data_IF_958252793048
#
_entry.id   IF_958252793048
#
_cell.length_a   1.000
_cell.length_b   1.000
_cell.length_c   1.000
_cell.angle_alpha   90.00
_cell.angle_beta   90.00
_cell.angle_gamma   90.00
#
_symmetry.space_group_name_H-M   'P 1'
#
loop_
_entity.id
_entity.type
_entity.pdbx_description
1 polymer ?
#
# COMPACT_ATOMS: atom_id res chain seq x y z
N UNK A 1 -71.10 -4.03 -17.31
CA UNK A 1 -69.74 -3.93 -17.01
C UNK A 1 -69.21 -4.97 -15.63
N UNK A 2 -69.47 -6.43 -15.81
CA UNK A 2 -68.78 -7.62 -14.98
C UNK A 2 -67.82 -8.61 -15.52
N UNK A 3 -68.26 -8.57 -16.97
CA UNK A 3 -67.44 -9.48 -17.42
C UNK A 3 -66.00 -8.99 -17.83
N UNK A 4 -65.67 -7.90 -18.10
CA UNK A 4 -64.48 -7.10 -18.15
C UNK A 4 -62.95 -7.65 -17.59
N UNK A 5 -63.10 -7.37 -16.35
CA UNK A 5 -62.41 -7.34 -15.04
C UNK A 5 -62.23 -8.85 -15.29
N UNK A 6 -63.03 -9.83 -14.95
CA UNK A 6 -62.41 -11.44 -14.86
C UNK A 6 -61.70 -11.86 -15.88
N UNK A 7 -61.76 -11.38 -16.91
CA UNK A 7 -61.54 -12.12 -18.27
C UNK A 7 -59.88 -11.64 -18.18
N UNK A 8 -59.46 -10.26 -17.64
CA UNK A 8 -58.42 -9.32 -17.69
C UNK A 8 -57.66 -9.87 -16.11
N UNK A 9 -58.04 -10.48 -15.15
CA UNK A 9 -57.29 -11.52 -13.94
C UNK A 9 -57.28 -12.69 -14.57
N UNK A 10 -57.88 -13.48 -15.60
CA UNK A 10 -57.45 -14.69 -15.70
C UNK A 10 -55.88 -14.57 -16.95
N UNK A 11 -56.26 -13.70 -17.71
CA UNK A 11 -54.94 -13.28 -18.45
C UNK A 11 -53.52 -12.98 -18.13
N UNK A 12 -53.64 -12.13 -16.93
CA UNK A 12 -52.34 -11.67 -16.17
C UNK A 12 -52.61 -12.60 -15.36
N UNK A 13 -52.97 -13.84 -14.47
CA UNK A 13 -52.98 -14.85 -13.76
C UNK A 13 -51.78 -15.92 -14.84
N UNK A 14 -52.22 -16.26 -16.05
CA UNK A 14 -51.56 -16.92 -17.43
C UNK A 14 -50.06 -16.87 -17.75
N UNK A 15 -50.49 -15.17 -18.27
CA UNK A 15 -48.78 -14.77 -18.20
C UNK A 15 -47.93 -14.55 -16.99
N UNK A 16 -48.30 -14.32 -15.46
CA UNK A 16 -47.22 -14.78 -14.62
C UNK A 16 -47.03 -15.78 -14.55
N UNK A 17 -47.67 -17.50 -14.30
CA UNK A 17 -47.69 -18.60 -14.57
C UNK A 17 -46.52 -19.07 -15.16
N UNK A 18 -47.05 -18.25 -16.77
CA UNK A 18 -45.92 -18.64 -17.60
C UNK A 18 -44.49 -18.18 -17.32
N UNK A 19 -44.35 -17.30 -17.12
CA UNK A 19 -43.01 -16.07 -16.66
C UNK A 19 -42.68 -17.18 -14.99
N UNK A 20 -43.10 -17.23 -14.57
CA UNK A 20 -42.51 -18.60 -13.07
C UNK A 20 -42.17 -20.02 -14.11
N UNK A 21 -43.11 -20.43 -14.80
CA UNK A 21 -42.58 -21.91 -15.95
C UNK A 21 -41.20 -21.68 -16.31
N UNK A 22 -41.31 -20.39 -17.18
CA UNK A 22 -39.55 -19.95 -18.35
C UNK A 22 -38.82 -19.72 -17.05
N UNK A 23 -39.03 -19.00 -15.60
CA UNK A 23 -37.59 -19.17 -14.50
C UNK A 23 -37.57 -20.19 -13.96
N UNK A 24 -38.20 -21.11 -13.77
CA UNK A 24 -38.14 -22.51 -13.05
C UNK A 24 -37.40 -23.17 -14.18
N UNK A 25 -37.69 -23.64 -15.74
CA UNK A 25 -37.06 -23.97 -16.53
C UNK A 25 -35.58 -23.50 -16.73
N UNK A 26 -35.51 -22.55 -16.23
CA UNK A 26 -33.58 -21.60 -16.28
C UNK A 26 -32.17 -21.99 -15.72
N UNK A 27 -33.13 -23.38 -14.77
CA UNK A 27 -31.93 -24.26 -14.15
C UNK A 27 -32.32 -25.47 -13.61
N UNK A 28 -33.27 -26.27 -14.31
CA UNK A 28 -33.51 -27.87 -13.95
C UNK A 28 -32.25 -28.67 -13.89
N UNK A 29 -30.81 -28.12 -14.03
CA UNK A 29 -29.97 -28.81 -14.23
C UNK A 29 -29.03 -28.85 -13.14
N UNK A 30 -29.41 -28.43 -12.42
CA UNK A 30 -28.59 -27.91 -10.59
C UNK A 30 -29.24 -28.66 -9.53
N UNK A 31 -28.85 -29.48 -9.14
CA UNK A 31 -28.69 -30.26 -8.25
C UNK A 31 -28.63 -29.48 -6.58
N UNK A 32 -29.97 -29.45 -5.79
CA UNK A 32 -29.50 -29.21 -4.70
C UNK A 32 -29.08 -28.00 -4.23
N UNK A 33 -29.76 -26.85 -3.97
CA UNK A 33 -29.47 -25.28 -3.93
C UNK A 33 -28.97 -25.52 -1.73
N UNK A 34 -27.74 -26.11 -1.31
CA UNK A 34 -27.95 -26.01 0.39
C UNK A 34 -27.62 -24.71 0.17
N UNK A 35 -28.16 -24.22 1.44
CA UNK A 35 -28.67 -22.84 2.32
C UNK A 35 -27.79 -21.89 2.14
N UNK A 36 -27.36 -21.04 1.07
CA UNK A 36 -26.29 -19.94 1.23
C UNK A 36 -26.49 -18.66 0.15
N UNK A 37 -25.58 -18.03 0.36
CA UNK A 37 -25.63 -16.81 -0.86
C UNK A 37 -25.13 -17.13 -1.51
N UNK A 38 -25.62 -16.83 -2.77
CA UNK A 38 -25.02 -16.98 -4.04
C UNK A 38 -24.60 -15.91 -4.68
N UNK A 39 -23.78 -15.96 -5.12
CA UNK A 39 -22.53 -14.56 -6.25
C UNK A 39 -22.31 -14.81 -7.62
N UNK A 40 -22.26 -14.26 -8.60
CA UNK A 40 -21.73 -14.23 -9.35
C UNK A 40 -20.10 -13.89 -9.39
N UNK A 41 -20.01 -13.60 -8.50
CA UNK A 41 -17.86 -12.88 -7.89
C UNK A 41 -17.00 -14.30 -8.21
N UNK A 42 -16.30 -14.33 -8.84
CA UNK A 42 -15.24 -14.88 -9.10
C UNK A 42 -14.08 -14.52 -8.05
N UNK A 43 -14.07 -15.70 -7.12
CA UNK A 43 -12.82 -15.16 -6.35
C UNK A 43 -11.57 -14.83 -7.18
N UNK A 44 -10.83 -14.43 -7.08
CA UNK A 44 -8.94 -14.74 -7.15
C UNK A 44 -8.46 -15.59 -6.61
N UNK A 45 -8.47 -15.74 -5.38
CA UNK A 45 -7.75 -16.89 -4.41
C UNK A 45 -8.74 -17.96 -4.28
N UNK A 46 -7.87 -19.07 -4.47
CA UNK A 46 -8.55 -19.92 -3.78
C UNK A 46 -8.70 -20.61 -1.85
N UNK A 47 -10.11 -21.10 -1.72
CA UNK A 47 -9.97 -21.14 -0.32
C UNK A 47 -8.88 -22.29 0.24
N UNK A 48 -8.05 -21.83 1.24
CA UNK A 48 -7.36 -22.98 1.81
C UNK A 48 -8.44 -23.57 2.56
N UNK A 49 -8.22 -24.72 2.18
CA UNK A 49 -8.81 -25.95 3.08
C UNK A 49 -8.32 -26.45 4.35
N UNK A 50 -7.31 -26.30 4.73
CA UNK A 50 -6.57 -26.66 5.86
C UNK A 50 -6.84 -26.09 7.18
N UNK A 51 -7.01 -24.77 6.27
CA UNK A 51 -7.31 -23.83 7.85
C UNK A 51 -9.00 -24.24 8.10
N UNK A 52 -9.61 -24.26 6.61
CA UNK A 52 -10.95 -24.60 6.75
C UNK A 52 -11.26 -26.05 7.62
N UNK A 53 -10.70 -27.04 7.37
CA UNK A 53 -10.75 -28.10 8.14
C UNK A 53 -10.43 -27.83 10.09
N UNK A 54 -9.60 -27.03 9.83
CA UNK A 54 -8.81 -26.86 11.53
C UNK A 54 -10.26 -25.78 12.38
N UNK A 55 -10.99 -25.20 11.52
CA UNK A 55 -12.09 -24.24 11.99
C UNK A 55 -13.28 -25.48 12.43
N UNK A 56 -13.78 -25.99 11.20
CA UNK A 56 -14.30 -27.01 11.09
C UNK A 56 -14.49 -28.33 12.20
N UNK A 57 -13.13 -28.71 12.28
CA UNK A 57 -12.69 -29.50 13.69
C UNK A 57 -13.30 -29.26 14.86
N UNK A 58 -12.60 -27.20 15.22
CA UNK A 58 -12.72 -26.70 16.14
C UNK A 58 -14.62 -26.69 16.71
N UNK A 59 -15.25 -27.04 15.83
CA UNK A 59 -16.75 -26.55 15.47
C UNK A 59 -17.25 -27.73 16.13
N UNK A 60 -16.26 -29.18 15.86
CA UNK A 60 -17.18 -30.47 16.19
C UNK A 60 -16.39 -30.70 18.00
N UNK A 61 -15.38 -29.95 18.17
CA UNK A 61 -15.05 -30.38 19.31
C UNK A 61 -15.48 -29.40 20.10
N UNK A 62 -16.32 -28.63 20.22
CA UNK A 62 -16.41 -27.83 20.82
C UNK A 62 -15.26 -26.58 21.33
N UNK A 63 -14.80 -25.91 20.85
CA UNK A 63 -13.74 -24.73 20.71
C UNK A 63 -14.25 -23.97 21.16
N UNK A 64 -13.68 -23.14 22.25
CA UNK A 64 -14.14 -21.68 22.32
C UNK A 64 -13.85 -20.65 21.36
N UNK A 65 -14.94 -19.91 20.97
CA UNK A 65 -14.91 -19.28 19.72
C UNK A 65 -13.65 -18.22 20.01
N UNK A 66 -13.40 -17.78 20.84
CA UNK A 66 -11.80 -17.17 21.09
C UNK A 66 -10.56 -17.73 20.76
N UNK A 67 -10.53 -18.71 20.56
CA UNK A 67 -9.23 -19.82 19.82
C UNK A 67 -9.49 -19.95 18.77
N UNK A 68 -11.19 -20.01 18.00
CA UNK A 68 -11.44 -20.15 16.57
C UNK A 68 -10.96 -18.75 15.85
N UNK A 69 -11.21 -17.41 16.94
CA UNK A 69 -11.19 -16.08 16.21
C UNK A 69 -9.62 -15.42 16.40
N UNK A 70 -8.79 -16.47 17.31
CA UNK A 70 -7.47 -15.98 17.06
C UNK A 70 -6.51 -16.96 15.55
N UNK A 71 -7.23 -17.92 15.67
CA UNK A 71 -6.79 -18.79 14.24
C UNK A 71 -7.20 -18.24 13.00
N UNK A 72 -7.83 -17.48 13.25
CA UNK A 72 -8.81 -16.86 12.21
C UNK A 72 -8.00 -15.61 12.03
N UNK A 73 -7.84 -14.88 12.52
CA UNK A 73 -6.84 -13.84 13.04
C UNK A 73 -5.31 -13.79 12.27
N UNK A 74 -4.94 -14.53 12.98
CA UNK A 74 -3.57 -15.35 12.55
C UNK A 74 -3.47 -15.60 10.81
N UNK A 75 -4.33 -16.47 10.44
CA UNK A 75 -4.07 -16.70 8.94
C UNK A 75 -4.65 -15.43 8.05
N UNK A 76 -5.08 -14.75 8.62
CA UNK A 76 -5.67 -13.46 7.77
C UNK A 76 -4.25 -12.73 7.76
N UNK A 77 -3.51 -12.39 8.74
CA UNK A 77 -2.44 -11.52 9.12
C UNK A 77 -1.45 -12.23 8.20
N UNK A 78 -1.15 -13.19 8.11
CA UNK A 78 -0.02 -13.99 7.12
C UNK A 78 -0.71 -13.77 5.92
N UNK A 79 -1.87 -13.81 5.52
CA UNK A 79 -2.23 -14.21 4.45
C UNK A 79 -1.75 -12.38 3.32
N UNK A 80 -2.02 -11.55 4.45
CA UNK A 80 -2.00 -10.17 4.09
C UNK A 80 -0.82 -9.57 4.33
N UNK A 81 0.44 -9.95 5.33
CA UNK A 81 1.88 -10.29 5.04
C UNK A 81 2.60 -11.24 3.15
N UNK A 82 1.82 -11.68 3.65
CA UNK A 82 2.09 -12.51 2.19
C UNK A 82 2.54 -11.34 1.25
N UNK A 83 1.01 -10.90 1.07
CA UNK A 83 0.15 -9.95 -0.16
C UNK A 83 1.16 -8.93 0.15
N UNK A 84 1.45 -8.07 0.90
CA UNK A 84 2.36 -6.94 1.38
C UNK A 84 3.90 -6.99 0.71
N UNK A 85 4.50 -8.18 0.81
CA UNK A 85 5.49 -8.27 0.87
C UNK A 85 6.37 -8.21 -0.90
N UNK A 86 5.73 -8.25 -1.65
CA UNK A 86 6.06 -7.86 -3.02
C UNK A 86 6.30 -6.66 -3.45
N UNK A 87 4.93 -5.88 -3.08
CA UNK A 87 4.49 -4.52 -2.99
C UNK A 87 5.33 -3.61 -2.58
N UNK A 88 6.04 -3.92 -0.77
CA UNK A 88 7.04 -3.23 -0.10
C UNK A 88 8.80 -3.48 -1.21
N UNK A 89 8.76 -4.44 -1.20
CA UNK A 89 10.06 -5.08 -2.33
C UNK A 89 10.36 -4.20 -3.62
N UNK A 90 9.28 -3.93 -4.51
CA UNK A 90 9.14 -3.51 -5.36
C UNK A 90 9.31 -1.97 -5.01
N UNK A 91 8.77 -1.43 -4.11
CA UNK A 91 8.51 0.27 -3.33
C UNK A 91 10.14 0.40 -3.38
N UNK A 92 10.68 -0.38 -2.62
CA UNK A 92 11.82 -0.59 -1.98
C UNK A 92 13.03 -0.17 -3.08
N UNK A 93 12.84 -0.96 -4.31
CA UNK A 93 13.75 -0.68 -5.30
C UNK A 93 13.53 0.21 -5.79
N UNK A 94 12.71 1.26 -5.67
CA UNK A 94 12.19 2.75 -6.40
C UNK A 94 13.04 3.61 -5.11
N UNK A 95 13.89 3.26 -4.22
CA UNK A 95 14.32 3.98 -3.68
C UNK A 95 15.86 4.81 -4.44
N UNK A 96 16.50 5.67 -4.29
CA UNK A 96 17.49 6.36 -4.65
C UNK A 96 18.69 5.98 -3.59
N UNK A 97 19.48 5.19 -4.52
CA UNK A 97 21.02 4.55 -3.76
C UNK A 97 21.46 5.73 -2.81
N UNK A 98 21.56 5.40 -1.51
CA UNK A 98 22.37 6.19 -0.80
C UNK A 98 23.51 7.11 -0.83
N UNK A 99 24.54 6.14 -1.77
CA UNK A 99 25.73 7.41 -2.63
C UNK A 99 25.71 8.20 -3.38
N UNK A 100 24.23 8.73 -3.96
CA UNK A 100 24.45 9.87 -4.64
C UNK A 100 23.59 11.09 -4.12
N UNK A 101 24.01 11.19 -2.67
CA UNK A 101 23.44 12.09 -1.93
C UNK A 101 24.94 12.70 -1.34
N UNK A 102 24.92 13.94 -1.81
CA UNK A 102 25.59 14.96 -2.04
C UNK A 102 25.60 16.59 -1.28
N UNK A 103 25.86 16.79 -0.36
CA UNK A 103 25.52 18.24 0.23
C UNK A 103 24.55 19.42 -0.63
N UNK A 104 25.73 19.39 -1.79
CA UNK A 104 24.86 20.83 -2.50
C UNK A 104 24.04 19.99 -3.41
N UNK A 105 23.98 18.73 -3.61
CA UNK A 105 23.22 18.42 -4.88
C UNK A 105 21.11 18.36 -4.20
N UNK A 106 20.24 18.44 -4.89
CA UNK A 106 19.01 18.40 -4.47
C UNK A 106 18.77 16.60 -4.04
N UNK A 107 18.20 16.84 -2.89
CA UNK A 107 17.68 14.86 -3.15
C UNK A 107 17.01 14.42 -3.76
N UNK A 108 17.97 13.19 -4.14
CA UNK A 108 17.19 12.26 -5.06
C UNK A 108 15.62 12.41 -5.02
N UNK A 109 15.12 12.53 -6.13
CA UNK A 109 13.57 11.84 -6.30
C UNK A 109 13.23 10.33 -6.21
N UNK A 110 12.38 10.20 -5.89
CA UNK A 110 11.73 8.87 -6.11
C UNK A 110 11.10 8.78 -7.65
N UNK A 111 11.92 6.80 -7.98
CA UNK A 111 11.30 6.56 -8.98
C UNK A 111 9.61 6.30 -9.04
N UNK A 112 8.70 6.44 -10.28
CA UNK A 112 7.63 6.50 -10.00
C UNK A 112 7.29 5.12 -9.83
N UNK A 113 6.21 4.67 -9.38
CA UNK A 113 5.56 3.56 -9.28
C UNK A 113 4.70 2.80 -10.93
N UNK A 114 5.99 1.88 -11.28
CA UNK A 114 5.00 1.44 -12.46
C UNK A 114 4.00 -0.18 -12.40
N UNK A 115 3.11 0.41 -12.71
CA UNK A 115 2.21 -1.16 -12.40
C UNK A 115 2.52 -2.34 -13.15
N UNK A 116 2.47 -2.15 -14.95
CA UNK A 116 2.94 -3.33 -15.31
C UNK A 116 4.71 -4.17 -15.04
N UNK A 117 5.32 -3.05 -14.85
CA UNK A 117 6.80 -3.73 -14.75
C UNK A 117 6.74 -4.54 -13.00
N UNK A 118 5.92 -4.05 -12.44
CA UNK A 118 5.67 -4.51 -10.82
C UNK A 118 4.82 -5.90 -10.76
N UNK A 119 3.67 -6.33 -11.60
CA UNK A 119 3.06 -7.25 -12.31
C UNK A 119 3.62 -8.50 -12.70
N UNK A 120 4.48 -7.62 -13.96
CA UNK A 120 5.87 -8.77 -14.28
C UNK A 120 6.27 -9.35 -13.61
N UNK A 121 7.00 -8.62 -12.26
CA UNK A 121 8.00 -9.00 -11.37
C UNK A 121 7.13 -10.14 -10.41
N UNK A 122 6.08 -10.03 -10.18
CA UNK A 122 5.24 -10.85 -9.35
C UNK A 122 5.66 -12.94 -9.90
N UNK A 123 6.02 -12.69 -10.78
CA UNK A 123 6.19 -14.43 -11.40
C UNK A 123 7.37 -14.84 -10.63
N UNK A 124 8.66 -14.13 -10.50
CA UNK A 124 9.75 -13.87 -9.72
C UNK A 124 9.75 -13.83 -8.08
N UNK A 125 8.94 -12.40 -7.76
CA UNK A 125 8.91 -12.56 -6.25
C UNK A 125 7.73 -12.46 -5.72
N UNK A 126 6.56 -13.10 -6.35
CA UNK A 126 5.04 -12.65 -5.94
C UNK A 126 4.86 -13.61 -4.92
N UNK A 127 3.60 -13.61 -4.68
CA UNK A 127 3.10 -14.07 -3.06
C UNK A 127 3.16 -15.52 -2.59
N UNK A 128 3.30 -16.06 -3.90
CA UNK A 128 3.39 -17.58 -4.13
C UNK A 128 4.80 -18.14 -3.37
N UNK A 129 5.48 -17.28 -3.11
CA UNK A 129 6.93 -17.75 -1.65
C UNK A 129 6.81 -17.54 -0.59
N UNK A 130 5.39 -16.95 -0.56
CA UNK A 130 5.18 -16.88 1.60
C UNK A 130 3.97 -17.31 1.81
N UNK A 131 3.44 -18.06 0.75
CA UNK A 131 1.71 -17.76 0.88
C UNK A 131 1.63 -19.09 0.55
N UNK A 132 0.76 -20.46 1.10
CA UNK A 132 0.41 -21.82 0.06
C UNK A 132 -0.65 -21.30 -0.75
N UNK A 133 -1.53 -19.65 -0.26
CA UNK A 133 -2.63 -19.69 -0.83
C UNK A 133 -2.51 -19.89 -2.49
N UNK A 134 -3.14 -20.56 -3.35
CA UNK A 134 -3.32 -20.68 -4.74
C UNK A 134 -4.62 -20.04 -5.38
N UNK A 135 -4.15 -19.28 -6.94
CA UNK A 135 -4.60 -18.68 -7.11
C UNK A 135 -4.02 -17.51 -8.00
N UNK A 136 -5.02 -16.65 -8.44
CA UNK A 136 -4.80 -15.74 -9.62
C UNK A 136 -4.24 -14.20 -8.70
N UNK A 137 -3.16 -14.30 -8.42
CA UNK A 137 -2.57 -13.47 -7.92
C UNK A 137 -2.67 -12.14 -8.53
N UNK A 138 -1.70 -12.04 -9.90
CA UNK A 138 -1.84 -10.75 -10.43
C UNK A 138 -3.04 -10.50 -10.72
N UNK A 139 -4.24 -10.67 -11.03
CA UNK A 139 -5.62 -10.48 -10.74
C UNK A 139 -5.91 -9.70 -9.76
N UNK A 140 -5.66 -10.09 -8.70
CA UNK A 140 -5.82 -9.71 -7.52
C UNK A 140 -5.46 -8.64 -7.17
N UNK A 141 -3.53 -8.06 -7.75
CA UNK A 141 -3.12 -7.02 -7.60
C UNK A 141 -3.87 -6.15 -8.48
N UNK A 142 -3.74 -6.36 -9.55
CA UNK A 142 -4.30 -5.84 -10.39
C UNK A 142 -5.35 -4.86 -10.17
N UNK A 143 -6.69 -5.45 -9.55
CA UNK A 143 -7.82 -5.02 -8.53
C UNK A 143 -7.28 -4.07 -7.11
N UNK A 144 -6.35 -4.97 -6.73
CA UNK A 144 -5.85 -3.93 -5.20
C UNK A 144 -5.23 -2.61 -5.72
N UNK A 145 -4.49 -2.41 -6.99
CA UNK A 145 -4.02 -0.76 -7.40
C UNK A 145 -4.95 0.00 -8.03
N UNK A 146 -6.34 -0.81 -8.46
CA UNK A 146 -6.92 0.63 -8.97
C UNK A 146 -7.62 1.17 -7.39
N UNK A 147 -7.46 0.54 -6.22
CA UNK A 147 -8.53 0.41 -5.25
C UNK A 147 -7.83 1.89 -4.44
N UNK A 148 -8.87 2.68 -4.30
CA UNK A 148 -8.56 4.15 -2.67
C UNK A 148 -7.39 3.41 -1.53
N UNK A 149 -7.32 2.15 -1.69
CA UNK A 149 -6.47 1.51 -0.34
C UNK A 149 -5.14 1.49 -0.98
N UNK A 150 -4.64 1.28 -2.05
CA UNK A 150 -3.05 1.43 -3.02
C UNK A 150 -2.74 3.16 -2.46
N UNK A 151 -3.84 3.95 -3.06
CA UNK A 151 -3.61 5.16 -3.82
C UNK A 151 -3.11 5.97 -1.89
N UNK A 152 -3.92 5.37 -0.53
CA UNK A 152 -3.19 5.67 0.44
C UNK A 152 -2.34 5.28 1.02
N UNK A 153 -1.82 3.57 0.75
CA UNK A 153 -1.08 3.34 1.20
C UNK A 153 0.40 3.93 0.30
N UNK A 154 0.03 4.18 -0.95
CA UNK A 154 1.19 4.68 -1.71
C UNK A 154 1.68 6.07 -1.04
N UNK A 155 0.49 6.68 -1.29
CA UNK A 155 1.09 8.50 -0.59
C UNK A 155 1.97 8.40 0.82
N UNK A 156 0.95 7.37 1.80
CA UNK A 156 2.10 6.58 3.03
C UNK A 156 3.09 6.81 3.08
N UNK A 157 3.73 5.70 1.63
CA UNK A 157 4.68 5.01 1.64
C UNK A 157 5.86 6.00 0.92
N UNK A 158 5.30 6.85 -0.22
CA UNK A 158 6.37 8.26 -0.46
C UNK A 158 6.25 9.15 0.42
N UNK A 159 5.51 9.91 1.62
CA UNK A 159 5.84 10.56 2.16
C UNK A 159 7.03 9.81 3.57
N UNK A 160 6.68 8.52 3.91
CA UNK A 160 8.12 7.98 4.32
C UNK A 160 9.10 7.95 4.04
N UNK A 161 8.94 7.59 2.96
CA UNK A 161 10.57 7.27 1.96
C UNK A 161 11.19 8.95 2.07
N UNK A 162 10.47 10.23 1.45
CA UNK A 162 10.76 11.12 1.34
C UNK A 162 11.59 11.88 2.65
N UNK A 163 10.50 11.58 3.71
CA UNK A 163 11.18 12.17 4.87
C UNK A 163 12.91 11.41 5.32
N UNK A 164 12.79 10.50 5.20
CA UNK A 164 13.95 9.34 5.56
C UNK A 164 15.06 9.94 4.74
N UNK A 165 14.90 10.10 3.19
CA UNK A 165 15.57 10.45 2.41
C UNK A 165 15.97 12.10 2.41
N UNK A 166 15.44 12.75 3.29
CA UNK A 166 15.54 14.36 3.96
C UNK A 166 16.19 14.03 4.93
N UNK A 167 16.03 13.02 6.36
CA UNK A 167 16.72 13.12 7.27
C UNK A 167 18.40 12.77 6.60
N UNK A 168 18.20 11.68 5.93
CA UNK A 168 19.80 11.17 5.66
C UNK A 168 20.54 12.41 4.68
N UNK A 169 19.61 12.82 3.90
CA UNK A 169 20.44 13.97 3.08
C UNK A 169 21.02 14.74 4.43
N UNK A 170 20.47 15.32 5.13
CA UNK A 170 21.00 16.84 6.21
C UNK A 170 21.89 16.14 7.64
N UNK A 171 22.09 14.63 7.50
CA UNK A 171 22.82 13.56 8.64
C UNK A 171 24.51 13.60 7.13
N UNK A 172 23.90 13.39 6.42
CA UNK A 172 25.37 13.48 5.14
C UNK A 172 25.93 15.23 5.25
N UNK A 173 24.77 16.19 5.09
CA UNK A 173 25.61 17.39 5.64
C UNK A 173 26.19 17.81 6.70
N UNK A 174 25.77 17.45 7.97
CA UNK A 174 26.41 17.48 9.03
C UNK A 174 27.93 16.75 9.15
N UNK A 175 28.02 15.83 8.49
CA UNK A 175 28.86 14.52 8.72
C UNK A 175 30.17 14.90 7.50
N UNK A 176 29.57 15.86 6.56
CA UNK A 176 30.64 16.29 5.81
C UNK A 176 31.26 18.05 6.17
N UNK A 177 32.92 17.78 5.94
CA UNK A 177 33.46 19.53 6.34
C UNK A 177 33.06 20.03 5.31
N UNK A 178 31.91 21.31 5.48
CA UNK A 178 31.42 21.99 5.14
C UNK A 178 32.51 22.85 4.79
N UNK A 179 33.11 23.12 5.77
CA UNK A 179 34.09 24.40 5.01
C UNK A 179 35.17 23.83 4.52
N UNK A 180 35.97 23.01 4.03
CA UNK A 180 36.05 22.49 3.06
C UNK A 180 35.65 22.30 1.35
N UNK A 181 34.57 22.02 1.65
CA UNK A 181 34.17 21.64 0.23
C UNK A 181 33.81 23.03 0.16
N UNK A 182 33.37 24.29 0.84
CA UNK A 182 32.93 25.46 -0.04
C UNK A 182 34.22 26.24 -0.60
N UNK A 183 34.99 26.16 0.01
CA UNK A 183 36.44 27.02 -0.66
C UNK A 183 36.55 27.07 -2.19
N UNK A 184 35.79 25.90 -2.52
CA UNK A 184 35.57 26.05 -4.29
C UNK A 184 34.10 26.74 -5.23
N UNK A 185 33.72 26.87 -4.11
CA UNK A 185 31.89 27.15 -4.48
C UNK A 185 31.57 28.57 -4.75
N UNK A 186 30.90 28.86 -5.79
CA UNK A 186 30.49 30.39 -5.71
C UNK A 186 29.73 31.01 -4.59
N UNK A 187 29.99 32.05 -3.67
CA UNK A 187 29.06 32.59 -3.13
C UNK A 187 27.77 32.29 -3.18
N UNK A 188 26.46 32.44 -4.45
CA UNK A 188 25.49 32.41 -4.45
C UNK A 188 24.75 30.97 -3.87
N UNK A 189 25.62 29.81 -4.62
CA UNK A 189 25.55 28.59 -3.53
C UNK A 189 25.89 28.17 -2.64
N UNK A 190 26.52 29.26 -1.75
CA UNK A 190 26.82 29.04 -0.21
C UNK A 190 25.70 29.75 0.73
N UNK A 191 25.33 31.04 -0.20
CA UNK A 191 23.92 31.49 0.72
C UNK A 191 22.52 30.57 -0.18
N UNK A 192 22.88 30.17 -0.58
CA UNK A 192 21.60 28.93 -1.00
C UNK A 192 21.26 27.98 -0.19
N UNK A 193 22.59 27.76 0.39
CA UNK A 193 22.81 26.25 1.21
C UNK A 193 22.26 26.95 2.91
N UNK A 194 22.56 28.38 2.87
CA UNK A 194 22.55 28.82 4.19
C UNK A 194 21.08 28.45 4.75
N UNK A 195 20.20 29.23 3.70
CA UNK A 195 18.57 29.62 3.42
C UNK A 195 18.04 28.38 3.50
N UNK A 196 18.79 27.19 2.80
CA UNK A 196 18.26 26.05 3.04
C UNK A 196 18.17 24.96 4.24
N UNK A 197 19.84 24.98 4.80
CA UNK A 197 19.89 25.15 6.35
C UNK A 197 18.77 25.75 7.56
N UNK A 198 18.58 27.10 6.98
CA UNK A 198 17.44 27.31 7.88
C UNK A 198 16.13 27.33 7.26
N UNK A 199 15.67 27.30 6.47
CA UNK A 199 14.33 26.32 6.10
C UNK A 199 14.31 25.36 6.40
N UNK A 200 15.39 24.28 6.29
CA UNK A 200 15.28 22.70 7.22
C UNK A 200 15.33 22.72 8.67
N UNK A 201 15.90 23.42 9.13
CA UNK A 201 15.66 23.40 10.81
C UNK A 201 14.41 24.43 11.08
N UNK A 202 13.88 25.07 10.26
CA UNK A 202 12.79 25.63 10.97
C UNK A 202 11.30 24.78 10.55
N UNK A 203 11.34 23.68 9.76
CA UNK A 203 10.49 22.90 9.41
C UNK A 203 10.76 21.39 10.59
N UNK A 204 12.17 21.27 11.16
CA UNK A 204 12.05 20.65 11.78
C UNK A 204 11.57 21.45 13.30
N UNK A 205 11.89 22.24 13.58
CA UNK A 205 10.97 22.99 14.90
C UNK A 205 9.82 23.04 14.99
N UNK A 206 8.84 22.67 13.89
CA UNK A 206 7.55 22.62 13.52
C UNK A 206 6.94 20.93 13.66
N UNK A 207 7.91 20.13 13.45
CA UNK A 207 7.57 18.83 13.16
C UNK A 207 7.33 18.44 12.43
N UNK A 208 7.31 18.60 11.14
CA UNK A 208 7.43 18.62 9.85
C UNK A 208 8.55 17.34 8.82
N UNK A 209 9.71 17.49 10.30
CA UNK A 209 10.84 16.84 9.59
C UNK A 209 11.24 16.09 10.56
N UNK A 210 11.15 14.65 10.86
CA UNK A 210 12.10 13.68 12.02
C UNK A 210 13.57 13.55 11.78
N UNK A 211 14.00 14.64 12.50
CA UNK A 211 15.02 14.74 12.81
C UNK A 211 16.03 14.84 14.44
N UNK A 212 16.96 14.11 14.25
CA UNK A 212 17.29 14.05 16.43
C UNK A 212 17.80 15.09 16.61
N UNK A 213 17.42 15.46 17.89
CA UNK A 213 18.03 16.92 18.22
C UNK A 213 19.55 17.06 18.13
N UNK A 214 20.47 16.26 18.03
CA UNK A 214 22.35 15.64 18.23
C UNK A 214 21.94 16.50 16.38
N UNK A 215 21.21 16.33 15.48
CA UNK A 215 21.95 16.13 14.40
C UNK A 215 20.85 18.01 14.03
N UNK A 216 19.95 18.53 14.26
CA UNK A 216 19.95 19.82 14.64
C UNK A 216 21.09 20.34 15.31
N UNK A 217 21.24 20.20 16.58
CA UNK A 217 22.90 20.83 16.57
C UNK A 217 23.69 20.89 16.05
N UNK A 218 23.99 19.80 15.48
CA UNK A 218 25.69 19.81 14.67
C UNK A 218 24.94 20.77 13.00
N UNK A 219 23.42 20.84 12.44
CA UNK A 219 23.33 21.83 11.63
C UNK A 219 23.50 23.23 12.29
N UNK A 220 22.91 23.73 13.28
CA UNK A 220 23.01 25.10 13.56
C UNK A 220 24.61 25.60 13.64
N UNK A 221 25.42 24.51 14.42
CA UNK A 221 26.99 24.83 14.95
C UNK A 221 27.74 24.66 13.66
N UNK A 222 27.51 24.26 12.65
CA UNK A 222 28.10 23.81 10.96
C UNK A 222 27.39 25.67 10.29
N UNK A 223 25.96 25.94 10.68
CA UNK A 223 26.00 27.27 9.98
C UNK A 223 26.77 28.40 10.43
N UNK A 224 26.51 28.04 12.10
CA UNK A 224 27.22 29.66 12.47
C UNK A 224 28.83 29.46 11.90
N UNK A 225 29.80 28.23 11.99
CA UNK A 225 30.70 28.21 11.36
C UNK A 225 30.74 29.03 9.45
N UNK A 226 29.82 28.48 9.08
CA UNK A 226 29.98 29.16 7.76
C UNK A 226 29.68 30.38 7.68
N UNK A 227 28.62 31.29 8.31
CA UNK A 227 28.27 32.94 8.68
C UNK A 227 29.53 33.56 8.81
N UNK A 228 30.46 32.39 9.69
CA UNK A 228 32.04 33.34 10.36
C UNK A 228 32.82 33.36 9.44
N UNK A 229 32.96 33.15 8.16
CA UNK A 229 33.64 32.33 6.93
C UNK A 229 33.05 33.69 6.12
N UNK A 230 32.12 33.72 5.66
CA UNK A 230 31.28 35.40 4.81
C UNK A 230 32.18 36.38 5.05
N UNK A 231 32.60 36.74 4.23
CA UNK A 231 32.96 38.24 4.33
C UNK A 231 31.81 38.86 5.08
N UNK A 232 32.33 40.11 5.57
CA UNK A 232 31.55 41.15 5.92
C UNK A 232 31.10 42.29 4.97
N UNK A 233 29.79 42.49 3.99
CA UNK A 233 29.76 43.33 3.63
C UNK A 233 29.66 44.97 4.06
#
# INVERSE_FOLDING_TARGET
MHNEQQQNGNLNMKKFSHTIEQVLRINTKSLELKTGIYTKYKPFLQKDRDILKKLLKGIDTNRPSEVQNVMLRRFLIELTQSFSIPLERYFASLMPLAKNLSPFKRPPILHHFKIEEFINSLDATGPHLTSLVKGDWNGLYRRFLRSPNFVCWYSNRLNEATQKIQSLHLETICDSNLVDLLNDKPEIEIVDLILKLKDNLHCAAKGDLDISAETMEKLQQNMDKIIDKLPED
#
